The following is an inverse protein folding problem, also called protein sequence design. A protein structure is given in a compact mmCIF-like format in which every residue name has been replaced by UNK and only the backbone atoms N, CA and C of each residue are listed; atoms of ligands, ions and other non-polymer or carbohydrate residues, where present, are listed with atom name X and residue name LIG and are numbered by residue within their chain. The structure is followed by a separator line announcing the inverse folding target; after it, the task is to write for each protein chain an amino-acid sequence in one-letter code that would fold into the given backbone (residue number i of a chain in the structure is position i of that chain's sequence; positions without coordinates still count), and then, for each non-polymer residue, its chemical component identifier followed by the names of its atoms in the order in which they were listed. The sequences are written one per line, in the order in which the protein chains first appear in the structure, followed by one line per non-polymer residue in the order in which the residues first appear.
data_IF_532513752789
#
_entry.id   IF_532513752789
#
_cell.length_a   1.000
_cell.length_b   1.000
_cell.length_c   1.000
_cell.angle_alpha   90.00
_cell.angle_beta   90.00
_cell.angle_gamma   90.00
#
_symmetry.space_group_name_H-M   'P 1'
#
loop_
_entity.id
_entity.type
_entity.pdbx_description
1 polymer ?
#
# COMPACT_ATOMS: atom_id res chain seq x y z
N UNK A 1 18.17 -12.75 -1.75
CA UNK A 1 18.26 -11.09 -1.11
C UNK A 1 17.85 -11.73 0.83
N UNK A 2 18.37 -10.51 1.70
CA UNK A 2 17.99 -11.00 2.84
C UNK A 2 17.37 -10.25 3.55
N UNK A 3 16.29 -9.88 4.37
CA UNK A 3 15.13 -9.28 5.18
C UNK A 3 15.78 -9.61 6.70
N UNK A 4 15.06 -8.43 7.64
CA UNK A 4 14.94 -8.09 8.71
C UNK A 4 13.73 -8.54 9.05
N UNK A 5 12.76 -9.61 9.70
CA UNK A 5 11.99 -9.39 10.35
C UNK A 5 11.43 -8.83 11.02
N UNK A 6 9.91 -8.99 12.09
CA UNK A 6 9.33 -8.23 13.09
C UNK A 6 9.90 -8.44 14.12
N UNK A 7 10.69 -9.40 14.57
CA UNK A 7 11.10 -9.52 15.51
C UNK A 7 13.10 -9.07 15.60
N UNK A 8 13.53 -8.80 14.04
CA UNK A 8 14.65 -8.14 14.06
C UNK A 8 15.86 -9.48 13.64
N UNK A 9 15.52 -10.57 13.35
CA UNK A 9 15.84 -11.88 12.91
C UNK A 9 16.16 -11.64 11.08
N UNK A 10 17.68 -11.74 11.25
CA UNK A 10 17.74 -11.95 9.38
C UNK A 10 17.12 -13.32 9.07
N UNK A 11 16.30 -13.11 7.96
CA UNK A 11 15.52 -13.90 7.31
C UNK A 11 16.16 -13.99 5.75
N UNK A 12 16.08 -15.26 5.14
CA UNK A 12 16.11 -15.11 3.92
C UNK A 12 15.06 -15.01 3.03
N UNK A 13 15.27 -14.39 1.52
CA UNK A 13 13.93 -14.21 0.41
C UNK A 13 12.95 -15.07 0.66
N UNK A 14 13.44 -17.00 0.70
CA UNK A 14 12.41 -17.96 0.73
C UNK A 14 11.50 -17.85 1.95
N UNK A 15 11.95 -18.07 3.13
CA UNK A 15 11.62 -17.68 5.02
C UNK A 15 10.45 -16.60 5.01
N UNK A 16 10.53 -15.02 3.89
CA UNK A 16 10.00 -14.17 4.04
C UNK A 16 8.99 -14.49 2.93
N UNK A 17 9.03 -15.04 1.96
CA UNK A 17 7.71 -15.50 0.76
C UNK A 17 7.35 -16.18 1.48
N UNK A 18 7.67 -17.18 2.40
CA UNK A 18 6.83 -18.36 3.08
C UNK A 18 6.10 -17.84 3.90
N UNK A 19 6.76 -16.98 5.00
CA UNK A 19 6.01 -16.58 6.09
C UNK A 19 4.63 -15.15 5.21
N UNK A 20 4.74 -14.93 4.25
CA UNK A 20 4.25 -13.81 4.05
C UNK A 20 3.10 -14.87 3.01
N UNK A 21 3.19 -15.52 2.54
CA UNK A 21 2.26 -17.15 1.91
C UNK A 21 1.18 -17.44 2.96
N UNK A 22 2.14 -17.63 4.09
CA UNK A 22 1.44 -18.29 5.29
C UNK A 22 0.01 -16.93 6.04
N UNK A 23 0.95 -15.78 6.08
CA UNK A 23 -0.31 -14.89 6.59
C UNK A 23 -1.49 -14.64 5.71
N UNK A 24 -0.52 -14.23 4.37
CA UNK A 24 -1.75 -13.38 3.52
C UNK A 24 -2.14 -14.21 2.14
N UNK A 25 -3.07 -14.05 1.45
CA UNK A 25 -3.56 -14.15 0.42
C UNK A 25 -2.87 -13.48 -1.15
N UNK A 26 -2.40 -14.13 -1.54
CA UNK A 26 -1.48 -13.05 -2.70
C UNK A 26 -2.23 -13.01 -3.70
N UNK A 27 -2.70 -11.89 -4.81
CA UNK A 27 -3.62 -11.93 -5.72
C UNK A 27 -2.62 -10.70 -6.69
N UNK A 28 -2.71 -11.76 -7.52
CA UNK A 28 -1.56 -10.60 -8.82
C UNK A 28 -2.96 -10.46 -10.37
N UNK A 29 -3.54 -10.59 -10.10
CA UNK A 29 -4.56 -10.58 -11.11
C UNK A 29 -5.89 -9.15 -10.48
N UNK A 30 -5.01 -8.09 -11.16
CA UNK A 30 -5.98 -6.77 -10.25
C UNK A 30 -7.63 -6.66 -10.92
N UNK A 31 -8.27 -7.79 -11.95
CA UNK A 31 -9.90 -8.31 -12.02
C UNK A 31 -10.19 -8.64 -10.61
N UNK A 32 -9.28 -9.19 -9.91
CA UNK A 32 -9.63 -10.02 -9.03
C UNK A 32 -10.07 -9.63 -6.84
N UNK A 33 -9.36 -8.56 -7.35
CA UNK A 33 -8.84 -7.40 -5.91
C UNK A 33 -10.66 -7.32 -5.27
N UNK A 34 -11.33 -7.10 -6.02
CA UNK A 34 -12.79 -6.66 -5.50
C UNK A 34 -13.53 -7.88 -4.84
N UNK A 35 -13.01 -9.20 -5.23
CA UNK A 35 -13.52 -10.38 -4.95
C UNK A 35 -13.57 -10.76 -3.61
N UNK A 36 -12.03 -9.90 -2.31
CA UNK A 36 -11.41 -10.20 -1.34
C UNK A 36 -12.01 -9.02 -0.61
N UNK A 37 -12.49 -7.81 -1.05
CA UNK A 37 -12.75 -6.96 -0.26
C UNK A 37 -13.98 -6.37 -0.03
N UNK A 38 -14.71 -5.98 1.21
CA UNK A 38 -15.80 -4.93 1.31
C UNK A 38 -15.83 -3.79 1.11
N UNK A 39 -14.78 -3.27 0.04
CA UNK A 39 -14.98 -1.69 -0.29
C UNK A 39 -14.84 -1.86 -2.02
N UNK A 40 -14.61 -0.92 -2.72
CA UNK A 40 -13.92 -0.87 -4.26
C UNK A 40 -12.54 -0.77 -3.96
N UNK A 41 -11.91 -1.55 -4.23
CA UNK A 41 -10.20 -1.30 -4.11
C UNK A 41 -9.88 -0.26 -5.92
N UNK A 42 -9.31 0.55 -5.68
CA UNK A 42 -9.19 1.38 -6.67
C UNK A 42 -7.91 1.52 -6.99
N UNK A 43 -7.32 1.15 -8.21
CA UNK A 43 -5.61 1.55 -8.78
C UNK A 43 -5.92 2.50 -9.36
N UNK A 44 -4.12 3.08 -9.27
CA UNK A 44 -4.02 4.75 -9.92
C UNK A 44 -4.11 4.36 -11.46
N UNK A 45 -4.01 5.28 -12.17
CA UNK A 45 -4.09 4.99 -13.41
C UNK A 45 -2.86 5.55 -14.08
N UNK A 46 -2.16 6.43 -13.24
CA UNK A 46 -0.40 6.23 -13.28
C UNK A 46 0.02 6.04 -12.61
N UNK A 47 1.59 6.08 -13.17
CA UNK A 47 2.61 4.74 -12.46
C UNK A 47 3.73 5.58 -13.12
N UNK A 48 4.97 5.81 -12.47
CA UNK A 48 6.32 6.26 -12.67
C UNK A 48 7.02 5.67 -14.16
N UNK A 49 7.24 5.68 -14.59
CA UNK A 49 8.13 4.22 -16.18
C UNK A 49 8.54 3.43 -15.02
N UNK A 50 8.65 2.41 -15.96
CA UNK A 50 8.59 1.00 -15.65
C UNK A 50 8.17 0.62 -14.45
N UNK A 51 7.03 1.35 -13.53
CA UNK A 51 6.73 0.70 -12.41
C UNK A 51 5.27 0.54 -13.14
N UNK A 52 4.60 -1.40 -12.59
CA UNK A 52 3.57 -1.96 -12.52
C UNK A 52 2.48 -1.98 -11.47
N UNK A 53 1.65 -2.54 -11.16
CA UNK A 53 0.97 -3.56 -10.53
C UNK A 53 1.27 -4.76 -10.59
N UNK A 54 1.91 -5.24 -9.25
CA UNK A 54 2.62 -6.83 -9.31
C UNK A 54 1.84 -7.57 -8.45
N UNK A 55 1.10 -7.05 -7.24
CA UNK A 55 0.72 -8.21 -6.16
C UNK A 55 -0.18 -7.36 -5.33
N UNK A 56 -1.39 -7.58 -4.77
CA UNK A 56 -2.25 -7.13 -3.35
C UNK A 56 -1.80 -8.14 -2.55
N UNK A 57 -1.85 -8.17 -1.52
CA UNK A 57 -1.68 -8.40 -0.15
C UNK A 57 -3.37 -9.07 0.23
N UNK A 58 -4.03 -9.37 0.88
CA UNK A 58 -5.09 -9.82 2.15
C UNK A 58 -4.49 -10.58 2.95
N UNK A 59 -4.63 -10.33 4.59
CA UNK A 59 -4.48 -10.67 5.46
C UNK A 59 -5.47 -11.88 5.65
N UNK A 60 -4.52 -13.11 6.14
CA UNK A 60 -5.88 -14.03 6.40
C UNK A 60 -6.52 -13.62 8.10
N UNK A 61 -7.30 -14.40 8.65
CA UNK A 61 -8.13 -14.32 9.79
C UNK A 61 -7.63 -15.15 10.28
N UNK A 62 -7.95 -15.30 11.69
CA UNK A 62 -7.54 -16.85 12.53
C UNK A 62 -7.78 -17.91 11.97
N UNK A 63 -8.54 -18.51 11.18
CA UNK A 63 -8.82 -19.90 10.53
C UNK A 63 -7.99 -20.19 9.26
N UNK A 64 -7.56 -18.82 8.75
CA UNK A 64 -6.56 -18.90 7.57
C UNK A 64 -7.29 -18.61 5.88
N UNK A 65 -8.64 -17.89 6.57
CA UNK A 65 -9.85 -17.02 5.50
C UNK A 65 -9.71 -15.85 5.12
N UNK A 66 -9.70 -15.76 3.90
CA UNK A 66 -9.99 -14.22 3.76
C UNK A 66 -11.18 -13.91 2.62
N UNK A 67 -11.94 -13.57 3.12
CA UNK A 67 -13.32 -13.03 3.19
C UNK A 67 -13.86 -11.39 3.74
N UNK A 68 -14.37 -10.53 2.68
CA UNK A 68 -14.62 -9.33 3.01
C UNK A 68 -13.69 -8.18 4.20
N UNK A 69 -12.81 -8.21 3.80
CA UNK A 69 -11.75 -7.83 4.06
C UNK A 69 -11.46 -6.35 4.05
N UNK A 70 -11.27 -6.06 4.90
CA UNK A 70 -11.25 -4.17 5.22
C UNK A 70 -9.92 -3.68 5.16
N UNK A 71 -8.96 -4.31 4.38
CA UNK A 71 -7.41 -3.42 4.53
C UNK A 71 -7.13 -4.61 2.94
N UNK A 72 -6.19 -4.16 1.90
CA UNK A 72 -5.34 -4.16 0.88
C UNK A 72 -4.20 -3.45 1.32
N UNK A 73 -2.93 -4.41 0.81
CA UNK A 73 -1.70 -3.92 0.42
C UNK A 73 -1.22 -4.06 -1.26
N UNK A 74 -1.16 -2.61 -1.53
CA UNK A 74 -0.46 -3.03 -2.96
C UNK A 74 0.79 -2.56 -3.53
N UNK A 75 1.73 -3.64 -4.31
CA UNK A 75 2.42 -3.75 -4.89
C UNK A 75 2.79 -2.77 -6.25
N UNK A 76 3.21 -2.24 -6.42
CA UNK A 76 3.71 -1.64 -7.80
C UNK A 76 5.31 -1.36 -7.64
N UNK A 77 5.99 -2.65 -8.92
CA UNK A 77 7.06 -2.67 -8.77
C UNK A 77 7.71 -2.56 -10.40
N UNK A 78 8.83 -1.68 -10.12
CA UNK A 78 9.96 -1.55 -11.06
C UNK A 78 10.95 -3.06 -11.07
N UNK A 79 10.10 -4.04 -11.91
CA UNK A 79 11.13 -5.64 -12.44
C UNK A 79 12.57 -4.81 -12.66
N UNK A 80 13.01 -3.80 -13.22
CA UNK A 80 14.64 -3.62 -13.70
C UNK A 80 15.66 -3.13 -12.59
N UNK A 81 15.00 -2.50 -11.51
CA UNK A 81 15.66 -1.71 -10.77
C UNK A 81 15.31 -2.44 -8.96
N UNK A 82 13.88 -3.66 -9.02
CA UNK A 82 13.78 -4.44 -7.96
C UNK A 82 12.75 -3.31 -7.43
N UNK A 83 12.97 -2.04 -7.40
CA UNK A 83 12.50 -1.50 -6.31
C UNK A 83 11.06 -0.83 -6.32
N UNK A 84 10.32 -1.32 -5.40
CA UNK A 84 9.07 -0.73 -5.02
C UNK A 84 7.89 0.17 -4.43
N UNK A 85 6.70 0.58 -4.88
CA UNK A 85 5.54 1.64 -4.30
C UNK A 85 4.69 0.93 -3.47
N UNK A 86 4.71 1.00 -2.39
CA UNK A 86 3.52 0.33 -1.36
C UNK A 86 2.19 1.48 -1.40
N UNK A 87 1.39 0.76 -1.15
CA UNK A 87 0.03 1.70 -1.09
C UNK A 87 -0.99 0.59 -0.17
N UNK A 88 -1.58 0.93 1.14
CA UNK A 88 -2.46 0.49 1.65
C UNK A 88 -3.81 1.18 1.19
N UNK A 89 -4.90 0.61 1.55
CA UNK A 89 -6.30 0.51 1.10
C UNK A 89 -7.14 0.37 2.31
N UNK A 90 -7.95 0.76 3.03
CA UNK A 90 -8.47 0.50 4.37
C UNK A 90 -9.75 1.43 4.61
N UNK A 91 -10.84 0.08 4.99
CA UNK A 91 -11.99 1.31 5.52
C UNK A 91 -11.69 2.06 6.53
N UNK A 92 -12.35 3.38 6.48
CA UNK A 92 -12.04 4.74 7.42
C UNK A 92 -13.06 4.03 8.51
N UNK A 93 -12.55 3.79 10.49
CA UNK A 93 -13.31 3.38 11.35
C UNK A 93 -13.42 4.80 12.21
N UNK A 94 -14.20 4.43 13.20
CA UNK A 94 -14.34 5.76 14.29
C UNK A 94 -12.74 5.47 15.01
N UNK A 95 -12.21 4.64 15.43
CA UNK A 95 -10.98 4.25 15.56
C UNK A 95 -9.74 4.01 15.26
N UNK A 96 -9.99 4.60 13.46
CA UNK A 96 -8.57 3.89 12.37
C UNK A 96 -7.83 5.28 12.17
N UNK A 97 -7.93 6.12 13.34
CA UNK A 97 -6.93 7.26 13.58
C UNK A 97 -5.69 6.38 13.98
N UNK A 98 -4.38 7.62 13.42
CA UNK A 98 -3.05 6.64 14.37
C UNK A 98 -2.06 7.84 14.60
N UNK A 99 -1.38 7.35 14.99
CA UNK A 99 0.23 8.70 15.82
C UNK A 99 0.82 7.94 14.62
N UNK A 100 1.76 9.27 14.15
CA UNK A 100 3.43 9.24 13.74
C UNK A 100 4.24 10.30 14.32
N UNK A 101 5.66 9.58 14.37
CA UNK A 101 6.62 9.91 14.77
C UNK A 101 7.61 11.21 13.60
N UNK A 102 6.49 11.43 12.32
CA UNK A 102 7.22 12.03 11.46
C UNK A 102 7.55 13.16 11.81
N UNK A 103 8.78 13.47 11.32
CA UNK A 103 9.55 15.26 11.55
C UNK A 103 9.16 16.44 10.97
N UNK A 104 8.77 15.93 9.62
CA UNK A 104 7.84 16.65 8.32
C UNK A 104 6.79 16.43 8.01
N UNK A 105 5.94 17.14 8.62
CA UNK A 105 4.91 17.43 8.05
C UNK A 105 3.86 18.59 7.26
N UNK A 106 3.27 18.07 6.13
CA UNK A 106 2.60 18.85 5.25
C UNK A 106 1.26 18.77 4.74
N UNK A 107 0.35 19.66 4.95
CA UNK A 107 -0.72 19.34 4.45
C UNK A 107 -0.90 19.79 2.99
N UNK A 108 -1.48 18.91 2.45
CA UNK A 108 -2.00 19.90 0.76
C UNK A 108 -3.37 18.82 0.69
N UNK A 109 -3.80 19.22 -0.81
CA UNK A 109 -5.22 18.47 -1.15
C UNK A 109 -4.38 17.36 -2.54
N UNK A 110 -4.94 16.35 -2.38
CA UNK A 110 -5.26 15.46 -3.41
C UNK A 110 -6.81 15.12 -3.85
N UNK A 111 -6.71 15.81 -5.53
CA UNK A 111 -8.22 16.06 -6.11
C UNK A 111 -8.99 16.87 -5.21
N UNK A 112 -8.90 17.74 -4.78
CA UNK A 112 -10.29 18.39 -3.30
C UNK A 112 -9.77 18.28 -2.45
N UNK A 113 -9.43 16.64 -2.02
CA UNK A 113 -9.36 16.06 -0.47
C UNK A 113 -8.20 16.28 0.41
N UNK A 114 -8.23 16.85 1.43
CA UNK A 114 -7.35 16.90 2.34
C UNK A 114 -6.21 15.74 2.64
N UNK A 115 -5.07 16.14 2.15
CA UNK A 115 -4.18 15.08 2.78
C UNK A 115 -3.01 15.56 3.24
N UNK A 116 -2.52 14.04 3.99
CA UNK A 116 -1.22 14.89 4.78
C UNK A 116 0.42 13.85 4.17
N UNK A 117 1.42 15.01 3.55
CA UNK A 117 2.42 14.79 3.29
C UNK A 117 3.32 14.61 4.07
N UNK A 118 4.00 12.98 4.57
CA UNK A 118 5.10 13.22 5.78
C UNK A 118 6.39 12.70 5.22
N UNK A 119 7.34 12.84 5.92
CA UNK A 119 9.14 12.61 5.47
C UNK A 119 9.68 12.55 4.51
N UNK A 120 8.62 13.38 3.11
CA UNK A 120 8.69 13.85 1.71
C UNK A 120 8.61 12.27 0.80
N UNK A 121 7.96 11.04 1.44
CA UNK A 121 8.30 9.93 0.86
C UNK A 121 6.59 9.15 1.25
N UNK A 122 5.50 9.82 2.15
CA UNK A 122 4.59 9.26 2.72
C UNK A 122 3.16 10.43 2.35
N UNK A 123 2.23 9.54 1.87
CA UNK A 123 1.18 10.12 1.41
C UNK A 123 -0.22 9.78 1.79
N UNK A 124 -0.89 10.10 2.89
CA UNK A 124 -1.91 9.81 3.72
C UNK A 124 -3.61 10.57 2.88
N UNK A 125 -4.20 10.31 2.46
CA UNK A 125 -5.80 10.92 2.55
C UNK A 125 -6.83 10.00 2.80
N UNK A 126 -8.13 10.76 3.18
CA UNK A 126 -9.18 9.73 3.16
C UNK A 126 -10.20 10.25 1.77
N UNK A 127 -10.64 9.21 1.21
CA UNK A 127 -11.81 9.44 0.17
C UNK A 127 -12.77 8.39 0.00
N UNK A 128 -13.81 8.75 0.14
CA UNK A 128 -15.30 7.97 0.20
C UNK A 128 -15.17 7.14 1.23
N UNK A 129 -14.63 7.52 2.00
CA UNK A 129 -14.90 6.19 3.32
C UNK A 129 -13.18 5.41 3.52
N UNK A 130 -12.66 5.38 2.23
CA UNK A 130 -11.17 4.62 2.49
C UNK A 130 -10.28 5.36 2.74
N UNK A 131 -9.57 4.89 3.12
CA UNK A 131 -7.86 5.50 3.99
C UNK A 131 -7.03 4.87 2.73
N UNK A 132 -6.44 5.60 2.26
CA UNK A 132 -5.28 5.22 1.52
C UNK A 132 -4.08 5.93 2.27
N UNK A 133 -2.75 5.15 2.09
CA UNK A 133 -1.47 5.36 2.93
C UNK A 133 -0.82 4.47 1.76
N UNK A 134 0.37 5.92 0.93
CA UNK A 134 1.01 6.02 -0.32
C UNK A 134 2.43 6.16 0.37
N UNK A 135 3.46 4.99 0.20
CA UNK A 135 4.99 4.54 0.04
C UNK A 135 5.56 4.71 -0.53
N UNK A 136 6.13 6.07 -1.05
CA UNK A 136 7.47 6.00 -2.02
C UNK A 136 8.78 5.59 -1.46
N UNK A 137 9.49 5.12 -2.37
CA UNK A 137 10.80 4.19 -1.74
C UNK A 137 11.73 4.37 -2.91
N UNK A 138 13.31 4.76 -2.51
CA UNK A 138 13.86 5.04 -3.42
C UNK A 138 14.00 6.20 -3.80
N UNK A 139 13.97 6.28 -5.84
CA UNK A 139 13.86 7.46 -6.18
C UNK A 139 12.31 7.91 -6.75
N UNK A 140 11.10 7.61 -5.76
CA UNK A 140 10.19 7.99 -6.05
C UNK A 140 9.75 9.50 -5.57
N UNK A 141 9.90 10.70 -5.76
CA UNK A 141 9.92 12.34 -5.62
C UNK A 141 8.67 12.18 -5.18
N UNK A 142 8.40 13.24 -4.04
CA UNK A 142 7.14 13.95 -3.85
C UNK A 142 6.39 14.07 -4.61
N UNK A 143 6.96 14.94 -6.02
CA UNK A 143 5.95 15.10 -6.77
C UNK A 143 5.32 13.85 -7.99
N UNK A 144 6.31 12.52 -8.03
CA UNK A 144 5.50 11.34 -8.19
C UNK A 144 4.34 10.69 -7.75
N UNK A 145 5.12 11.04 -5.98
CA UNK A 145 3.64 10.14 -5.47
C UNK A 145 2.31 11.39 -5.45
N UNK A 146 2.55 12.27 -5.61
CA UNK A 146 1.16 13.23 -5.57
C UNK A 146 0.35 12.66 -6.92
N UNK A 147 1.07 13.07 -7.95
CA UNK A 147 0.49 12.77 -9.49
C UNK A 147 -0.10 10.95 -9.34
N UNK A 148 0.50 10.35 -8.53
CA UNK A 148 -0.19 8.72 -8.20
C UNK A 148 -1.28 8.71 -8.18
N UNK A 149 -1.29 9.48 -6.30
CA UNK A 149 -2.82 9.72 -5.74
C UNK A 149 -3.89 10.67 -6.38
N UNK A 150 -3.32 11.23 -7.18
CA UNK A 150 -4.50 12.02 -7.99
C UNK A 150 -5.10 11.32 -9.16
N UNK A 151 -4.19 10.03 -9.46
CA UNK A 151 -5.11 9.54 -10.79
C UNK A 151 -5.66 8.21 -10.19
N UNK A 152 -5.75 8.48 -8.79
CA UNK A 152 -7.10 7.30 -8.00
C UNK A 152 -8.40 8.32 -8.12
N UNK A 153 -9.48 7.60 -8.68
CA UNK A 153 -10.90 8.12 -8.83
C UNK A 153 -12.13 7.33 -8.79
#
# INVERSE_FOLDING_TARGET
IAYIDSNGDIVTESEHEKARADECLIIKDPDQLNNYACFDIKLPSYLPEGYKFTEAEFFKDENGVVDNSKAVGLYFTNEETGKFIYMQQRVAEEDAGYTTDAVKIEELKINGVDAVLYDDNNLDWEYNGVIYMLVGRGDVTKDELIKIAESIR
#
